data_IF_996781044857
#
_entry.id   IF_996781044857
#
_cell.length_a   1.000
_cell.length_b   1.000
_cell.length_c   1.000
_cell.angle_alpha   90.00
_cell.angle_beta   90.00
_cell.angle_gamma   90.00
#
_symmetry.space_group_name_H-M   'P 1'
#
loop_
_entity.id
_entity.type
_entity.pdbx_description
1 polymer ?
#
# COMPACT_ATOMS: atom_id res chain seq x y z
N UNK A 1 -24.23 6.29 12.93
CA UNK A 1 -22.89 5.13 13.44
C UNK A 1 -21.55 5.38 12.23
N UNK A 2 -20.71 5.71 12.49
CA UNK A 2 -19.14 5.95 11.40
C UNK A 2 -19.40 4.76 11.63
N UNK A 3 -19.06 4.64 9.88
CA UNK A 3 -18.78 3.42 9.33
C UNK A 3 -17.16 3.10 9.42
N UNK A 4 -16.81 2.31 9.74
CA UNK A 4 -15.26 2.13 10.47
C UNK A 4 -15.27 1.63 9.07
N UNK A 5 -13.92 2.93 8.59
CA UNK A 5 -12.86 2.65 7.64
C UNK A 5 -12.53 0.92 6.68
N UNK A 6 -12.40 0.90 5.43
CA UNK A 6 -12.05 -0.76 5.28
C UNK A 6 -10.65 -0.63 4.94
N UNK A 7 -9.72 0.83 5.48
CA UNK A 7 -8.44 0.71 5.81
C UNK A 7 -8.15 1.15 6.76
N UNK A 8 -6.71 1.46 7.32
CA UNK A 8 -6.32 1.91 8.36
C UNK A 8 -4.62 2.30 7.74
N UNK A 9 -4.55 3.72 7.99
CA UNK A 9 -3.47 4.16 7.26
C UNK A 9 -2.49 4.78 9.03
N UNK A 10 -1.32 4.64 8.99
CA UNK A 10 0.00 4.83 9.75
C UNK A 10 1.41 5.64 8.85
N UNK A 11 1.85 6.50 9.18
CA UNK A 11 2.89 6.97 9.05
C UNK A 11 4.02 6.85 10.46
N UNK A 12 5.06 6.36 9.97
CA UNK A 12 6.10 6.27 11.08
C UNK A 12 7.61 6.61 10.24
N UNK A 13 7.93 7.30 10.85
CA UNK A 13 9.12 7.68 9.98
C UNK A 13 9.02 8.10 8.54
N UNK A 14 10.02 7.13 7.70
CA UNK A 14 9.92 7.04 6.35
C UNK A 14 8.99 5.94 5.67
N UNK A 15 8.20 5.67 6.55
CA UNK A 15 7.27 4.62 6.01
C UNK A 15 5.88 4.74 6.47
N UNK A 16 4.83 4.23 5.36
CA UNK A 16 3.69 4.48 5.40
C UNK A 16 3.14 2.62 5.38
N UNK A 17 2.71 2.96 7.08
CA UNK A 17 1.92 0.92 7.15
C UNK A 17 0.36 1.70 6.39
N UNK A 18 0.07 0.45 5.79
CA UNK A 18 -1.43 0.65 5.14
C UNK A 18 -1.96 -0.73 5.81
N UNK A 19 -2.95 -0.85 6.12
CA UNK A 19 -4.38 -2.10 5.80
C UNK A 19 -5.05 -1.94 5.34
N UNK A 20 -5.66 -2.70 4.27
CA UNK A 20 -6.09 -2.60 3.53
C UNK A 20 -7.21 -3.94 3.95
N UNK A 21 -8.96 -3.69 4.17
CA UNK A 21 -9.33 -4.57 4.50
C UNK A 21 -11.22 -4.68 4.16
N UNK A 22 -11.95 -5.76 4.14
CA UNK A 22 -12.65 -5.80 3.36
C UNK A 22 -13.47 -5.39 2.17
N UNK A 23 -14.69 -4.99 1.80
CA UNK A 23 -15.15 -4.47 0.43
C UNK A 23 -14.60 -2.93 0.21
N UNK A 24 -13.79 -2.90 -0.85
CA UNK A 24 -13.88 -1.54 -1.44
C UNK A 24 -15.29 -0.49 -2.59
N UNK A 25 -15.22 0.35 -2.16
CA UNK A 25 -16.25 0.77 -3.17
C UNK A 25 -15.46 2.07 -3.54
N UNK A 26 -16.15 2.76 -4.38
CA UNK A 26 -15.04 4.13 -5.08
C UNK A 26 -14.88 5.31 -4.29
N UNK A 27 -16.02 5.01 -3.48
CA UNK A 27 -16.17 6.90 -2.29
C UNK A 27 -15.17 6.31 -1.34
N UNK A 28 -14.65 4.96 -0.75
CA UNK A 28 -13.85 4.62 0.39
C UNK A 28 -12.37 4.46 -0.58
N UNK A 29 -12.48 3.76 -1.70
CA UNK A 29 -10.92 4.00 -2.59
C UNK A 29 -10.78 5.20 -2.60
N UNK A 30 -11.43 6.76 -3.25
CA UNK A 30 -11.33 8.25 -3.26
C UNK A 30 -10.75 8.60 -2.26
N UNK A 31 -11.08 8.32 -0.77
CA UNK A 31 -10.89 9.01 0.25
C UNK A 31 -9.47 7.96 1.12
N UNK A 32 -9.16 6.63 0.84
CA UNK A 32 -8.40 5.80 1.08
C UNK A 32 -6.94 6.75 0.24
N UNK A 33 -7.17 7.18 -1.21
CA UNK A 33 -5.91 7.61 -1.77
C UNK A 33 -5.73 9.25 -1.20
N UNK A 34 -7.07 10.21 -0.86
CA UNK A 34 -6.82 11.60 -0.31
C UNK A 34 -5.70 11.41 0.99
N UNK A 35 -6.65 10.63 2.10
CA UNK A 35 -5.41 10.21 3.01
C UNK A 35 -4.69 10.09 2.93
N UNK A 36 -4.02 8.69 2.42
CA UNK A 36 -2.63 8.12 2.14
C UNK A 36 -1.44 9.40 1.40
N UNK A 37 -2.16 10.02 0.44
CA UNK A 37 -1.50 11.11 -0.28
C UNK A 37 -1.06 12.23 0.66
N UNK A 38 -2.11 12.72 1.11
CA UNK A 38 -1.58 13.63 2.46
C UNK A 38 -0.69 13.19 3.60
N UNK A 39 -0.94 11.89 3.82
CA UNK A 39 -0.15 11.23 5.39
C UNK A 39 1.35 11.47 4.60
N UNK A 40 1.52 11.00 3.47
CA UNK A 40 3.20 10.71 3.38
C UNK A 40 3.63 12.07 2.67
N UNK A 41 3.22 13.39 2.25
CA UNK A 41 3.44 14.69 1.56
C UNK A 41 4.60 14.73 2.49
N UNK A 42 4.63 14.88 4.12
CA UNK A 42 6.15 15.45 4.09
C UNK A 42 7.25 14.49 4.01
N UNK A 43 7.51 13.41 3.26
CA UNK A 43 7.91 12.47 3.48
C UNK A 43 8.87 12.21 1.55
N UNK A 44 7.69 12.35 0.57
CA UNK A 44 8.18 12.16 -0.50
C UNK A 44 9.19 13.17 -1.47
N UNK A 45 9.90 14.06 -0.71
CA UNK A 45 10.96 14.84 -0.81
C UNK A 45 11.95 13.73 -1.04
N UNK A 46 12.15 12.90 -0.21
CA UNK A 46 13.14 11.93 0.11
C UNK A 46 12.92 10.75 -0.65
N UNK A 47 13.38 9.02 -0.49
CA UNK A 47 13.41 7.99 -0.76
C UNK A 47 12.29 7.95 0.58
N UNK A 48 11.42 6.68 0.33
CA UNK A 48 10.54 6.13 1.60
C UNK A 48 10.08 5.18 1.41
N UNK A 49 9.69 3.75 2.29
CA UNK A 49 8.78 2.84 1.95
C UNK A 49 7.25 2.41 2.49
N UNK A 50 6.66 1.30 1.52
CA UNK A 50 5.28 0.92 1.91
C UNK A 50 5.64 -0.12 2.72
N UNK A 51 4.34 -0.71 3.32
CA UNK A 51 4.34 -1.23 4.11
C UNK A 51 2.86 -2.08 3.81
N UNK A 52 2.29 -2.78 2.71
CA UNK A 52 0.98 -2.99 2.61
C UNK A 52 0.19 -4.27 3.06
N UNK A 53 -0.32 -4.71 3.89
CA UNK A 53 -0.93 -5.29 4.51
C UNK A 53 -2.97 -5.40 3.73
N UNK A 54 -2.97 -6.59 3.16
CA UNK A 54 -3.97 -6.85 2.54
C UNK A 54 -4.84 -8.11 2.55
N UNK A 55 -4.15 -8.80 3.74
CA UNK A 55 -4.55 -10.23 4.11
C UNK A 55 -6.24 -10.26 3.95
N UNK A 56 -6.88 -9.08 4.68
CA UNK A 56 -8.28 -9.02 4.98
C UNK A 56 -8.74 -8.28 3.87
N UNK A 57 -7.89 -7.80 2.82
CA UNK A 57 -8.87 -7.19 1.49
C UNK A 57 -9.75 -8.58 0.47
N UNK A 58 -10.92 -7.88 0.19
CA UNK A 58 -12.27 -8.59 -0.76
C UNK A 58 -11.60 -7.81 -1.90
N UNK A 59 -12.55 -8.58 -2.75
CA UNK A 59 -12.35 -8.50 -4.80
C UNK A 59 -13.33 -7.15 -4.57
N UNK A 60 -12.82 -6.12 -5.59
CA UNK A 60 -13.44 -4.87 -5.80
C UNK A 60 -13.81 -4.60 -6.91
N UNK A 61 -14.39 -4.21 -7.38
CA UNK A 61 -15.07 -3.40 -8.93
C UNK A 61 -13.92 -2.72 -9.63
N UNK A 62 -14.03 -3.04 -10.74
CA UNK A 62 -13.00 -2.29 -11.59
C UNK A 62 -12.82 -0.91 -11.50
N UNK A 63 -13.08 -0.27 -11.04
CA UNK A 63 -13.25 1.53 -11.02
C UNK A 63 -12.45 1.64 -9.48
N UNK A 64 -12.23 0.88 -8.37
CA UNK A 64 -11.44 0.74 -7.78
C UNK A 64 -10.01 0.24 -7.91
N UNK A 65 -10.11 -0.41 -9.17
CA UNK A 65 -8.59 -0.92 -9.09
C UNK A 65 -7.57 0.00 -10.11
N UNK A 66 -8.90 0.54 -10.60
CA UNK A 66 -7.91 1.90 -11.50
C UNK A 66 -7.42 3.07 -10.69
N UNK A 67 -8.11 3.62 -9.70
CA UNK A 67 -7.66 4.00 -8.59
C UNK A 67 -6.73 3.68 -7.76
N UNK A 68 -6.33 2.62 -7.56
CA UNK A 68 -5.42 1.88 -7.10
C UNK A 68 -4.27 1.46 -7.45
N UNK A 69 -4.60 1.51 -9.03
CA UNK A 69 -3.03 1.56 -9.88
C UNK A 69 -2.33 3.18 -10.21
N UNK A 70 -3.58 4.16 -10.55
CA UNK A 70 -3.21 5.24 -10.51
C UNK A 70 -2.34 6.01 -9.32
N UNK A 71 -3.11 5.00 -8.06
CA UNK A 71 -2.02 5.77 -6.58
C UNK A 71 -0.80 5.00 -7.02
N UNK A 72 -0.57 3.71 -7.81
CA UNK A 72 0.62 3.38 -7.17
C UNK A 72 1.57 3.77 -8.31
N UNK A 73 1.13 4.38 -9.58
CA UNK A 73 1.90 5.01 -10.12
C UNK A 73 2.41 6.34 -9.57
N UNK A 74 1.50 7.24 -9.06
CA UNK A 74 1.84 8.31 -8.24
C UNK A 74 3.13 8.04 -7.31
N UNK A 75 3.03 6.88 -6.55
CA UNK A 75 4.05 6.21 -5.43
C UNK A 75 5.22 6.19 -6.07
N UNK A 76 5.52 5.68 -7.26
CA UNK A 76 6.49 5.94 -8.21
C UNK A 76 7.16 6.95 -8.60
N UNK A 77 6.52 7.73 -8.79
CA UNK A 77 6.76 8.87 -9.19
C UNK A 77 7.49 10.02 -7.93
N UNK A 78 6.75 9.77 -6.63
CA UNK A 78 6.74 10.18 -5.87
C UNK A 78 8.03 9.80 -4.80
N UNK A 79 9.09 8.72 -5.93
CA UNK A 79 10.32 8.16 -4.66
C UNK A 79 9.90 7.24 -3.96
N UNK A 80 9.09 6.73 -4.15
CA UNK A 80 8.67 5.07 -3.17
C UNK A 80 10.12 4.61 -4.02
N UNK A 81 10.54 3.62 -2.68
CA UNK A 81 11.68 3.00 -3.03
C UNK A 81 11.77 1.63 -2.54
N UNK A 82 10.80 0.83 -1.86
CA UNK A 82 10.93 -0.02 -0.58
C UNK A 82 9.85 -0.59 -0.75
N UNK A 83 8.68 -1.48 -0.91
CA UNK A 83 7.39 -2.43 -0.51
C UNK A 83 7.77 -3.41 0.04
N UNK A 84 7.42 -3.33 1.68
CA UNK A 84 6.74 -5.04 2.32
C UNK A 84 5.26 -5.44 1.81
N UNK A 85 5.11 -6.27 1.54
CA UNK A 85 3.59 -6.75 0.93
C UNK A 85 3.47 -7.97 1.97
N UNK A 86 2.18 -8.02 2.20
CA UNK A 86 1.93 -9.21 3.44
C UNK A 86 0.25 -9.68 2.79
N UNK A 87 0.44 -10.81 2.04
CA UNK A 87 -0.55 -11.24 1.44
C UNK A 87 -1.39 -12.30 1.40
N UNK A 88 -2.61 -11.62 1.48
CA UNK A 88 -3.76 -12.62 1.32
C UNK A 88 -3.61 -14.20 1.06
N UNK A 89 -4.48 -15.11 2.22
CA UNK A 89 -4.17 -16.90 1.54
C UNK A 89 -5.27 -16.76 0.62
N UNK A 90 -5.31 -16.39 -0.34
CA UNK A 90 -6.70 -16.48 -1.41
C UNK A 90 -6.36 -15.87 -3.04
N UNK A 91 -6.27 -16.82 -3.72
CA UNK A 91 -5.65 -16.87 -4.88
C UNK A 91 -6.33 -15.61 -6.11
N UNK A 92 -8.00 -15.42 -5.82
CA UNK A 92 -8.65 -14.75 -6.76
C UNK A 92 -8.27 -12.83 -6.18
N UNK A 93 -8.08 -13.25 -4.71
CA UNK A 93 -7.63 -11.35 -4.30
C UNK A 93 -6.28 -11.61 -4.57
N UNK A 94 -5.39 -12.03 -4.86
CA UNK A 94 -4.04 -12.63 -5.44
C UNK A 94 -4.08 -11.73 -6.60
N UNK A 95 -4.56 -12.30 -7.79
CA UNK A 95 -5.00 -11.77 -9.18
C UNK A 95 -5.45 -10.69 -9.14
N UNK A 96 -6.38 -9.94 -8.28
CA UNK A 96 -6.72 -9.06 -8.27
C UNK A 96 -5.93 -7.73 -7.58
N UNK A 97 -5.19 -7.77 -7.05
CA UNK A 97 -4.26 -7.18 -6.50
C UNK A 97 -2.93 -7.01 -7.36
N UNK A 98 -2.05 -8.24 -7.96
CA UNK A 98 -1.18 -7.84 -9.38
C UNK A 98 -2.17 -6.84 -10.21
N UNK A 99 -3.27 -6.50 -10.75
CA UNK A 99 -4.59 -5.82 -11.54
C UNK A 99 -4.35 -3.91 -10.98
N UNK A 100 -4.65 -4.49 -9.40
CA UNK A 100 -4.38 -3.32 -8.67
C UNK A 100 -3.08 -2.71 -8.90
N UNK A 101 -2.20 -2.98 -8.83
CA UNK A 101 -0.77 -2.95 -8.96
C UNK A 101 -0.06 -2.94 -10.14
N UNK A 102 -0.79 -3.13 -11.35
CA UNK A 102 -0.18 -3.34 -12.89
C UNK A 102 0.69 -1.88 -13.06
N UNK A 103 1.11 -1.20 -12.31
CA UNK A 103 1.95 0.07 -13.05
C UNK A 103 3.16 -0.33 -13.20
N UNK A 104 3.98 0.36 -14.23
CA UNK A 104 5.17 0.38 -14.61
C UNK A 104 5.94 0.37 -13.23
N UNK A 105 6.63 -0.85 -13.01
CA UNK A 105 7.50 -1.19 -11.70
C UNK A 105 9.12 -0.38 -11.81
N UNK A 106 9.50 0.58 -11.15
CA UNK A 106 11.39 1.50 -11.76
C UNK A 106 11.94 0.64 -11.18
N UNK A 107 13.06 0.20 -12.12
CA UNK A 107 13.77 -0.79 -12.06
C UNK A 107 14.57 -0.72 -10.50
N UNK A 108 14.48 0.51 -9.74
CA UNK A 108 15.35 0.24 -8.25
C UNK A 108 13.99 0.58 -7.22
N UNK A 109 12.87 -0.04 -7.61
CA UNK A 109 12.02 -0.52 -6.65
C UNK A 109 12.39 -1.54 -5.81
N UNK A 110 12.98 -2.15 -4.40
CA UNK A 110 12.73 -2.90 -4.02
C UNK A 110 11.16 -3.20 -3.30
N UNK A 111 10.73 -4.55 -4.18
CA UNK A 111 9.34 -4.72 -3.83
C UNK A 111 9.02 -6.36 -2.82
N UNK A 112 9.10 -7.09 -1.58
CA UNK A 112 9.58 -8.22 -1.13
C UNK A 112 7.90 -8.57 -0.49
N UNK A 113 8.16 -9.77 -0.22
CA UNK A 113 6.64 -10.44 0.69
C UNK A 113 7.29 -10.55 1.71
N UNK A 114 6.37 -9.88 2.99
CA UNK A 114 6.70 -10.49 4.59
C UNK A 114 5.68 -11.42 5.06
N UNK A 115 5.94 -12.24 5.78
CA UNK A 115 5.15 -12.87 6.69
C UNK A 115 3.93 -12.24 7.65
N UNK A 116 4.42 -11.25 7.42
CA UNK A 116 3.48 -10.57 9.17
C UNK A 116 4.27 -9.05 9.07
N UNK A 117 3.51 -8.30 10.27
CA UNK A 117 4.14 -7.37 10.43
C UNK A 117 5.11 -7.34 11.01
N UNK A 118 5.38 -8.00 11.69
CA UNK A 118 7.05 -7.91 12.32
C UNK A 118 8.39 -8.26 11.10
N UNK A 119 8.19 -9.21 10.37
CA UNK A 119 9.01 -9.48 9.72
C UNK A 119 9.59 -8.33 8.37
N UNK A 120 8.24 -7.06 8.46
CA UNK A 120 8.20 -6.05 7.25
C UNK A 120 9.00 -4.89 8.26
N UNK A 121 8.72 -5.12 9.52
CA UNK A 121 9.33 -4.28 10.85
C UNK A 121 10.74 -4.19 10.19
N UNK A 122 11.15 -5.58 10.30
CA UNK A 122 12.65 -6.39 10.02
C UNK A 122 13.44 -5.85 8.96
N UNK A 123 12.87 -6.17 7.78
CA UNK A 123 13.30 -5.23 6.22
C UNK A 123 13.93 -4.17 6.10
N UNK A 124 12.71 -3.28 6.71
CA UNK A 124 12.67 -1.89 6.77
C UNK A 124 13.77 -1.27 7.72
N UNK A 125 13.90 -1.96 9.12
CA UNK A 125 14.81 -1.38 9.67
C UNK A 125 16.19 -1.71 9.02
N UNK A 126 16.98 -2.76 8.27
CA UNK A 126 17.86 -3.55 7.73
C UNK A 126 18.03 -2.32 6.26
N UNK A 127 16.73 -1.92 5.50
CA UNK A 127 16.92 -1.23 4.42
C UNK A 127 17.56 0.34 4.90
N UNK A 128 16.86 0.55 6.52
CA UNK A 128 17.03 1.97 6.78
C UNK A 128 16.34 2.98 6.73
N UNK A 129 14.84 2.54 6.54
CA UNK A 129 13.61 3.46 6.78
C UNK A 129 12.98 3.05 8.21
N UNK A 130 13.30 2.57 8.90
CA UNK A 130 13.06 2.01 10.41
C UNK A 130 14.28 2.14 11.38
N UNK A 131 14.10 2.92 12.65
CA UNK A 131 15.27 2.63 13.45
C UNK A 131 14.55 1.56 14.42
#
# INVERSE_FOLDING_TARGET
MLSKKPFALKLEQRVLWVSAQGLWTTANAEQYVQEFRKLVKPIVAAPWALVLDFRQWQICPADVLKLCVENTEWCYRHRLAHVETIYADNTMVLWQFAKATAASKPEQLVSQAAADEQSARQALQRAGFLQ
#
